data_IF_753195545674
#
_entry.id   IF_753195545674
#
_cell.length_a   1.000
_cell.length_b   1.000
_cell.length_c   1.000
_cell.angle_alpha   90.00
_cell.angle_beta   90.00
_cell.angle_gamma   90.00
#
_symmetry.space_group_name_H-M   'P 1'
#
loop_
_entity.id
_entity.type
_entity.pdbx_description
1 polymer ?
#
# COMPACT_ATOMS: atom_id res chain seq x y z
N UNK A 1 -20.87 19.44 59.19
CA UNK A 1 -20.07 20.52 58.07
C UNK A 1 -20.21 19.28 56.85
N UNK A 2 -20.56 19.38 55.97
CA UNK A 2 -20.46 18.44 54.52
C UNK A 2 -19.42 19.45 53.78
N UNK A 3 -18.54 18.26 53.59
CA UNK A 3 -17.60 18.49 52.44
C UNK A 3 -17.94 17.92 51.34
N UNK A 4 -17.73 19.18 50.40
CA UNK A 4 -17.79 19.78 48.95
C UNK A 4 -16.51 18.87 48.29
N UNK A 5 -17.01 18.00 47.83
CA UNK A 5 -15.56 17.43 47.03
C UNK A 5 -15.74 18.41 45.44
N UNK A 6 -14.73 19.31 45.39
CA UNK A 6 -14.90 19.88 43.77
C UNK A 6 -14.23 18.88 43.05
N UNK A 7 -14.70 18.84 42.51
CA UNK A 7 -14.83 17.78 40.54
C UNK A 7 -13.83 18.49 39.54
N UNK A 8 -12.74 18.35 39.76
CA UNK A 8 -11.37 19.34 39.19
C UNK A 8 -11.89 18.53 37.46
N UNK A 9 -12.79 19.19 36.38
CA UNK A 9 -13.35 18.40 35.16
C UNK A 9 -12.13 19.03 34.06
N UNK A 10 -10.78 18.34 34.48
CA UNK A 10 -9.55 18.45 33.41
C UNK A 10 -10.03 18.35 31.94
N UNK A 11 -10.27 19.01 30.81
CA UNK A 11 -10.29 18.44 29.72
C UNK A 11 -9.21 18.03 29.40
N UNK A 12 -9.11 16.61 29.20
CA UNK A 12 -8.21 15.55 28.43
C UNK A 12 -8.57 16.17 27.24
N UNK A 13 -7.43 17.29 26.89
CA UNK A 13 -7.07 17.57 25.80
C UNK A 13 -6.35 16.18 25.09
N UNK A 14 -6.85 15.85 24.38
CA UNK A 14 -6.83 14.58 23.39
C UNK A 14 -5.74 14.80 22.46
N UNK A 15 -4.59 15.33 22.09
CA UNK A 15 -4.08 15.81 21.01
C UNK A 15 -4.01 14.06 20.57
N UNK A 16 -5.22 14.36 19.67
CA UNK A 16 -5.21 13.03 18.21
C UNK A 16 -4.29 13.94 17.27
N UNK A 17 -2.67 13.30 17.42
CA UNK A 17 -1.52 13.72 16.31
C UNK A 17 -2.45 13.82 14.68
N UNK A 18 -2.08 15.30 14.41
CA UNK A 18 -3.15 15.14 13.47
C UNK A 18 -2.38 14.19 12.29
N UNK A 19 -2.48 13.71 12.04
CA UNK A 19 -1.82 12.15 11.06
C UNK A 19 -0.79 13.16 10.11
N UNK A 20 0.42 12.94 10.15
CA UNK A 20 1.59 13.42 9.29
C UNK A 20 1.16 12.68 8.29
N UNK A 21 0.73 13.53 7.23
CA UNK A 21 0.03 13.09 5.74
C UNK A 21 1.05 12.92 4.69
N UNK A 22 2.40 12.69 5.40
CA UNK A 22 3.25 12.24 4.25
C UNK A 22 3.61 11.20 4.64
N UNK A 23 3.18 9.99 3.89
CA UNK A 23 3.25 8.64 3.42
C UNK A 23 5.04 8.34 3.44
N UNK A 24 5.50 8.73 4.50
CA UNK A 24 7.36 8.46 4.77
C UNK A 24 7.66 6.69 4.39
N UNK A 25 7.73 6.05 3.74
CA UNK A 25 7.99 4.94 3.43
C UNK A 25 7.23 4.06 2.48
N UNK A 26 6.11 4.92 1.45
CA UNK A 26 5.34 4.39 0.45
C UNK A 26 6.41 3.34 -0.30
N UNK A 27 7.58 3.28 -0.45
CA UNK A 27 8.19 2.10 -1.23
C UNK A 27 8.15 0.45 -0.41
N UNK A 28 7.44 0.69 0.81
CA UNK A 28 7.37 -0.86 1.07
C UNK A 28 6.19 -1.49 1.17
N UNK A 29 5.33 -0.72 0.47
CA UNK A 29 3.87 -1.11 0.20
C UNK A 29 3.92 -2.40 -1.02
N UNK A 30 4.46 -1.87 -2.19
CA UNK A 30 4.48 -2.37 -3.24
C UNK A 30 5.75 -3.33 -2.92
N UNK A 31 6.26 -3.21 -2.35
CA UNK A 31 7.78 -4.38 -1.55
C UNK A 31 6.90 -5.67 -0.61
N UNK A 32 5.96 -5.09 0.28
CA UNK A 32 5.28 -6.50 0.86
C UNK A 32 4.61 -7.36 -0.01
N UNK A 33 3.90 -6.56 -1.24
CA UNK A 33 3.41 -7.27 -2.26
C UNK A 33 4.29 -8.40 -3.25
N UNK A 34 5.32 -8.02 -3.13
CA UNK A 34 6.24 -9.01 -3.98
C UNK A 34 7.18 -10.20 -2.70
N UNK A 35 6.94 -9.49 -1.11
CA UNK A 35 6.97 -10.59 -0.11
C UNK A 35 6.39 -11.26 0.13
N UNK A 36 4.88 -11.48 -0.33
CA UNK A 36 3.68 -12.52 -0.09
C UNK A 36 4.03 -13.04 -1.31
N UNK A 37 4.14 -12.54 -2.55
CA UNK A 37 3.65 -13.26 -3.91
C UNK A 37 4.69 -14.31 -3.35
N UNK A 38 6.31 -13.78 -3.05
CA UNK A 38 7.48 -14.88 -2.59
C UNK A 38 6.58 -16.33 -2.03
N UNK A 39 6.21 -15.71 -0.57
CA UNK A 39 5.57 -16.93 0.52
C UNK A 39 4.39 -17.39 -0.09
N UNK A 40 3.67 -16.94 -0.41
CA UNK A 40 2.15 -17.27 -0.36
C UNK A 40 2.21 -17.77 -2.25
N UNK A 41 2.60 -17.23 -2.90
CA UNK A 41 2.28 -18.51 -4.98
C UNK A 41 3.83 -19.11 -4.90
N UNK A 42 4.93 -18.89 -4.51
CA UNK A 42 5.74 -19.59 -4.75
C UNK A 42 6.34 -20.06 -3.75
N UNK A 43 5.68 -20.39 -2.49
CA UNK A 43 5.44 -21.41 -1.38
C UNK A 43 6.98 -21.08 -0.65
N UNK A 44 7.82 -20.23 -1.31
CA UNK A 44 9.15 -19.63 -0.53
C UNK A 44 8.95 -19.45 0.90
N UNK A 45 9.92 -20.09 2.36
CA UNK A 45 9.84 -19.63 3.21
C UNK A 45 10.70 -18.24 3.49
N UNK A 46 10.04 -17.45 4.57
CA UNK A 46 10.50 -16.93 5.24
C UNK A 46 11.49 -16.81 5.33
N UNK A 47 12.09 -17.64 6.32
CA UNK A 47 13.74 -17.91 6.90
C UNK A 47 14.66 -17.95 5.70
N UNK A 48 14.18 -18.43 4.18
CA UNK A 48 15.30 -18.24 3.35
C UNK A 48 15.84 -16.90 2.71
N UNK A 49 14.69 -15.96 3.21
CA UNK A 49 15.06 -14.78 2.32
C UNK A 49 16.08 -14.19 3.82
N UNK A 50 17.22 -13.71 2.95
CA UNK A 50 17.88 -12.69 3.58
C UNK A 50 17.65 -11.64 3.49
N UNK A 51 16.96 -11.14 4.57
CA UNK A 51 16.28 -9.32 4.49
C UNK A 51 17.31 -8.22 4.40
N UNK A 52 18.21 -8.43 4.72
CA UNK A 52 19.50 -7.77 5.45
C UNK A 52 20.11 -7.32 3.34
N UNK A 53 20.23 -7.97 2.54
CA UNK A 53 20.48 -8.30 1.44
C UNK A 53 19.09 -8.08 0.36
N UNK A 54 18.03 -7.79 1.02
CA UNK A 54 16.62 -6.96 0.23
C UNK A 54 17.14 -5.37 -0.79
N UNK A 55 17.06 -5.77 -1.90
CA UNK A 55 16.91 -4.08 -2.13
C UNK A 55 16.17 -3.51 -2.84
N UNK A 56 15.44 -2.41 -2.39
CA UNK A 56 14.34 -1.95 -2.90
C UNK A 56 14.92 -0.47 -4.15
N UNK A 57 14.63 -0.61 -4.95
CA UNK A 57 14.85 0.30 -5.98
C UNK A 57 13.64 0.67 -6.59
N UNK A 58 13.57 2.86 -6.61
CA UNK A 58 12.53 3.49 -6.84
C UNK A 58 12.82 2.93 -8.70
N UNK A 59 11.46 3.15 -9.52
CA UNK A 59 11.47 3.33 -10.97
C UNK A 59 10.83 4.47 -11.51
N UNK A 60 9.90 4.61 -10.80
CA UNK A 60 8.64 5.80 -11.38
C UNK A 60 7.28 5.95 -10.44
N UNK A 61 7.22 7.27 -10.70
CA UNK A 61 6.19 7.74 -9.47
C UNK A 61 5.14 8.36 -11.26
N UNK A 62 3.93 7.94 -11.18
CA UNK A 62 3.13 8.43 -12.61
C UNK A 62 1.99 8.77 -11.57
N UNK A 63 1.60 10.09 -11.89
CA UNK A 63 0.34 10.62 -11.75
C UNK A 63 -1.01 10.35 -12.21
N UNK A 64 -1.99 9.40 -11.68
CA UNK A 64 -3.06 8.98 -12.06
C UNK A 64 -4.35 10.26 -13.12
N UNK A 65 -4.31 10.15 -14.24
CA UNK A 65 -5.46 10.84 -14.88
C UNK A 65 -6.78 10.72 -14.51
N UNK A 66 -7.68 11.85 -14.33
CA UNK A 66 -8.94 11.05 -13.87
C UNK A 66 -9.39 10.39 -15.07
N UNK A 67 -9.38 10.56 -16.13
CA UNK A 67 -9.66 9.49 -17.28
C UNK A 67 -9.16 8.16 -16.75
N UNK A 68 -8.00 7.77 -16.35
CA UNK A 68 -7.11 6.37 -15.91
C UNK A 68 -8.20 6.31 -14.68
N UNK A 69 -8.06 6.61 -13.75
CA UNK A 69 -9.02 6.97 -12.71
C UNK A 69 -10.83 6.07 -13.36
N UNK A 70 -11.09 6.71 -13.88
CA UNK A 70 -12.36 6.10 -13.98
C UNK A 70 -12.56 5.10 -14.53
N UNK A 71 -11.72 4.40 -15.67
CA UNK A 71 -11.46 3.58 -16.36
C UNK A 71 -11.26 2.17 -15.07
N UNK A 72 -10.32 2.30 -13.87
CA UNK A 72 -9.72 1.82 -12.76
C UNK A 72 -11.20 1.38 -12.17
N UNK A 73 -11.79 2.45 -11.99
CA UNK A 73 -13.35 2.03 -11.40
C UNK A 73 -14.17 1.42 -11.62
N UNK A 74 -14.33 1.34 -13.15
CA UNK A 74 -15.40 0.48 -13.96
C UNK A 74 -14.74 -0.70 -14.21
N UNK A 75 -13.17 -1.04 -14.03
CA UNK A 75 -12.75 -2.32 -14.27
C UNK A 75 -13.23 -2.97 -12.63
N UNK A 76 -12.97 -2.36 -11.48
CA UNK A 76 -13.02 -2.89 -10.39
C UNK A 76 -14.63 -3.13 -10.18
N UNK A 77 -15.51 -2.23 -10.54
CA UNK A 77 -17.48 -2.59 -10.68
C UNK A 77 -17.12 -3.82 -10.93
N UNK A 78 -16.96 -4.06 -12.58
CA UNK A 78 -17.25 -5.10 -13.26
C UNK A 78 -16.27 -6.84 -13.06
N UNK A 79 -15.36 -6.54 -12.33
CA UNK A 79 -14.63 -7.79 -11.53
C UNK A 79 -15.57 -8.92 -10.77
N UNK A 80 -14.87 -10.24 -10.62
CA UNK A 80 -15.38 -10.98 -9.67
C UNK A 80 -15.86 -10.85 -8.13
N UNK A 81 -14.96 -9.57 -7.82
CA UNK A 81 -15.22 -8.98 -6.60
C UNK A 81 -16.42 -7.70 -6.47
N UNK A 82 -17.38 -8.02 -7.06
CA UNK A 82 -17.93 -7.18 -7.57
C UNK A 82 -19.19 -6.69 -5.87
N UNK A 83 -18.70 -5.02 -5.69
CA UNK A 83 -18.72 -4.29 -4.43
C UNK A 83 -20.25 -3.62 -5.62
N UNK A 84 -21.34 -4.65 -5.93
CA UNK A 84 -22.40 -3.98 -6.86
C UNK A 84 -23.56 -2.58 -6.57
N UNK A 85 -22.54 -1.77 -5.43
CA UNK A 85 -23.46 -1.09 -4.84
C UNK A 85 -22.94 0.46 -5.61
N UNK A 86 -23.90 1.46 -5.56
CA UNK A 86 -23.60 2.54 -5.55
C UNK A 86 -22.80 3.66 -4.80
N UNK A 87 -22.77 3.27 -3.57
CA UNK A 87 -21.89 3.89 -2.71
C UNK A 87 -20.62 3.41 -2.67
N UNK A 88 -20.35 1.84 -2.89
CA UNK A 88 -19.20 1.48 -3.21
C UNK A 88 -18.46 2.10 -4.57
N UNK A 89 -19.16 2.54 -5.46
CA UNK A 89 -18.47 3.31 -7.24
C UNK A 89 -18.53 4.58 -6.50
N UNK A 90 -18.99 5.35 -5.57
CA UNK A 90 -19.06 6.52 -5.09
C UNK A 90 -17.37 6.94 -4.59
N UNK A 91 -17.29 6.18 -3.70
CA UNK A 91 -16.30 5.80 -2.66
C UNK A 91 -14.84 5.95 -3.67
N UNK A 92 -14.99 5.10 -4.94
CA UNK A 92 -13.91 4.41 -5.72
C UNK A 92 -13.52 5.45 -6.38
N UNK A 93 -14.91 6.09 -6.53
CA UNK A 93 -14.46 7.30 -7.43
C UNK A 93 -13.98 8.43 -6.73
N UNK A 94 -14.28 8.39 -5.50
CA UNK A 94 -13.87 9.62 -4.60
C UNK A 94 -11.58 9.40 -4.35
N UNK A 95 -11.77 7.84 -3.98
CA UNK A 95 -10.28 7.30 -4.27
C UNK A 95 -9.91 8.02 -5.70
N UNK A 96 -9.47 6.94 -6.45
CA UNK A 96 -9.44 6.74 -7.72
C UNK A 96 -9.00 7.69 -8.67
N UNK A 97 -10.25 9.42 -8.47
CA UNK A 97 -9.82 10.45 -8.84
C UNK A 97 -10.26 11.54 -8.36
N UNK A 98 -10.57 11.77 -7.14
CA UNK A 98 -10.57 12.86 -6.34
C UNK A 98 -8.89 13.75 -5.28
N UNK A 99 -8.61 12.03 -4.68
CA UNK A 99 -7.97 12.15 -3.81
C UNK A 99 -6.46 12.26 -4.52
N UNK A 100 -5.83 12.04 -5.78
CA UNK A 100 -4.49 12.53 -6.23
C UNK A 100 -3.84 11.49 -6.49
N UNK A 101 -4.77 10.26 -6.89
CA UNK A 101 -3.85 8.55 -6.85
C UNK A 101 -2.45 9.05 -7.69
N UNK A 102 -1.56 8.25 -7.72
CA UNK A 102 0.06 7.79 -8.75
C UNK A 102 0.51 6.27 -8.42
N UNK A 103 0.69 6.21 -9.07
CA UNK A 103 0.84 4.98 -9.07
C UNK A 103 2.56 4.83 -9.03
N UNK A 104 3.03 4.53 -8.01
CA UNK A 104 4.16 3.95 -7.70
C UNK A 104 4.79 2.43 -8.51
N UNK A 105 5.97 2.80 -8.90
CA UNK A 105 6.87 1.26 -9.52
C UNK A 105 8.07 1.65 -8.49
N UNK A 106 8.56 0.27 -8.46
CA UNK A 106 9.70 -0.09 -7.34
C UNK A 106 10.23 -1.60 -8.27
N UNK A 107 11.88 -1.85 -8.25
CA UNK A 107 12.14 -3.27 -8.02
C UNK A 107 12.44 -3.83 -6.92
N UNK A 108 12.01 -4.65 -6.64
CA UNK A 108 12.54 -6.10 -5.59
C UNK A 108 13.67 -6.34 -6.07
N UNK A 109 14.95 -6.68 -4.91
CA UNK A 109 15.74 -8.09 -5.24
C UNK A 109 15.77 -8.29 -4.24
N UNK A 110 15.34 -10.04 -4.22
CA UNK A 110 15.48 -10.89 -2.95
C UNK A 110 16.60 -11.51 -2.76
N UNK A 111 17.51 -11.65 -1.84
CA UNK A 111 18.68 -12.69 -1.87
C UNK A 111 18.26 -13.61 -0.98
N UNK A 112 19.22 -14.82 -1.01
CA UNK A 112 18.81 -16.31 0.08
C UNK A 112 19.98 -16.24 0.54
N UNK A 113 20.16 -16.80 1.79
CA UNK A 113 21.16 -17.09 2.15
C UNK A 113 22.27 -17.69 1.52
N UNK A 114 22.04 -18.67 0.45
CA UNK A 114 22.54 -19.44 -0.13
C UNK A 114 22.73 -18.47 -1.83
N UNK A 115 22.60 -17.30 -2.03
CA UNK A 115 22.97 -16.10 -2.65
C UNK A 115 22.25 -16.37 -3.96
N UNK A 116 20.89 -17.05 -3.97
CA UNK A 116 19.76 -17.49 -5.18
C UNK A 116 18.77 -16.21 -5.01
N UNK A 117 18.80 -15.56 -6.26
CA UNK A 117 17.97 -14.02 -6.37
C UNK A 117 16.93 -14.35 -7.12
N UNK A 118 15.81 -13.52 -6.68
CA UNK A 118 14.79 -13.34 -7.12
C UNK A 118 13.97 -11.53 -6.99
N UNK A 119 13.55 -11.32 -8.27
CA UNK A 119 13.63 -9.99 -9.00
C UNK A 119 12.58 -9.82 -8.88
N UNK A 120 11.73 -8.79 -8.84
CA UNK A 120 10.48 -8.30 -9.13
C UNK A 120 10.20 -6.49 -9.98
N UNK A 121 9.26 -6.63 -10.32
CA UNK A 121 8.72 -4.82 -10.41
C UNK A 121 7.81 -5.24 -10.24
N UNK A 122 7.30 -4.02 -9.31
CA UNK A 122 6.07 -4.23 -8.41
C UNK A 122 5.02 -2.65 -8.57
N UNK A 123 3.71 -2.43 -9.22
CA UNK A 123 3.46 -1.02 -9.11
C UNK A 123 2.31 -1.26 -7.96
N UNK A 124 2.38 -0.23 -6.98
CA UNK A 124 0.99 0.05 -6.27
C UNK A 124 0.71 1.24 -6.51
N UNK A 125 -0.79 1.21 -6.40
CA UNK A 125 -1.59 3.05 -6.50
C UNK A 125 -1.43 3.16 -5.15
N UNK A 126 -1.24 4.53 -4.76
CA UNK A 126 -1.01 5.47 -3.69
C UNK A 126 -1.43 7.05 -3.82
N UNK A 127 -1.72 7.26 -2.94
CA UNK A 127 -2.47 8.66 -2.42
C UNK A 127 -1.32 9.34 -1.27
N UNK A 128 -1.84 10.58 -1.43
CA UNK A 128 -1.10 11.26 -0.09
C UNK A 128 -1.66 10.67 1.46
N UNK A 129 -3.06 10.48 1.17
CA UNK A 129 -3.82 9.94 2.15
C UNK A 129 -3.94 8.81 3.20
N UNK A 130 -3.55 8.03 2.53
CA UNK A 130 -4.13 6.61 2.25
C UNK A 130 -2.48 5.49 1.59
N UNK A 131 -1.74 5.52 2.22
CA UNK A 131 -0.38 4.95 1.89
C UNK A 131 -0.49 3.67 0.98
N UNK A 132 -1.59 3.04 0.82
CA UNK A 132 -1.64 1.73 -0.20
C UNK A 132 -3.64 1.84 -0.34
N UNK A 133 -3.65 2.37 -1.54
CA UNK A 133 -4.78 2.57 -2.37
C UNK A 133 -5.23 1.50 -2.86
N UNK A 134 -3.97 0.46 -3.43
CA UNK A 134 -4.43 -0.83 -3.77
C UNK A 134 -3.26 -1.50 -4.87
N UNK A 135 -3.14 -2.78 -5.52
CA UNK A 135 -1.98 -3.59 -5.61
C UNK A 135 -2.21 -3.38 -7.67
N UNK A 136 -1.12 -2.42 -8.01
CA UNK A 136 -1.07 -2.17 -9.75
C UNK A 136 -0.61 -3.39 -9.92
N UNK A 137 0.35 -4.02 -9.92
CA UNK A 137 0.52 -5.62 -10.40
C UNK A 137 1.88 -5.64 -10.09
N UNK A 138 2.18 -6.83 -10.55
CA UNK A 138 3.59 -7.62 -10.41
C UNK A 138 4.16 -8.11 -11.65
N UNK A 139 5.52 -8.04 -11.76
CA UNK A 139 6.09 -9.03 -13.16
C UNK A 139 7.34 -9.32 -12.10
N UNK A 140 8.15 -10.92 -11.81
CA UNK A 140 8.99 -11.45 -12.10
C UNK A 140 9.89 -11.20 -13.29
N UNK A 141 11.11 -11.06 -12.69
CA UNK A 141 12.47 -10.68 -13.59
C UNK A 141 13.32 -11.89 -13.94
N UNK A 142 13.14 -12.48 -12.46
CA UNK A 142 14.34 -13.29 -12.32
C UNK A 142 13.54 -14.40 -11.33
N UNK A 143 13.85 -15.98 -11.29
CA UNK A 143 13.39 -16.81 -10.38
C UNK A 143 14.26 -17.83 -10.11
N UNK A 144 15.60 -17.56 -9.21
CA UNK A 144 16.44 -18.35 -8.90
C UNK A 144 16.36 -18.66 -7.30
N UNK A 145 15.91 -18.59 -6.20
CA UNK A 145 15.04 -19.76 -5.29
C UNK A 145 15.12 -20.77 -5.48
#
# INVERSE_FOLDING_TARGET
MKFLILLILFPLVSYADKYNTSCTGTQNVPAVTAYNYMTDKLGIPVKEIDESKTKVRFIDRQTITPLKGKMIVETMMKGPHVVSDQMAREILTDIYIKMRVYVLTIKVDFESFSGKKNSFIVSSYINDDECSVGDGGLIMLNRGF
#
